data_IF_727271537240
#
_entry.id   IF_727271537240
#
_cell.length_a   1.000
_cell.length_b   1.000
_cell.length_c   1.000
_cell.angle_alpha   90.00
_cell.angle_beta   90.00
_cell.angle_gamma   90.00
#
_symmetry.space_group_name_H-M   'P 1'
#
loop_
_entity.id
_entity.type
_entity.pdbx_description
1 polymer ?
#
# COMPACT_ATOMS: atom_id res chain seq x y z
N UNK A 1 10.18 -5.05 -6.52
CA UNK A 1 10.71 -5.31 -5.38
C UNK A 1 10.68 -7.20 -5.18
N UNK A 2 11.84 -8.20 -4.97
CA UNK A 2 11.44 -9.60 -5.06
C UNK A 2 11.61 -9.69 -3.55
N UNK A 3 10.99 -10.95 -3.24
CA UNK A 3 11.59 -11.92 -2.04
C UNK A 3 12.52 -12.94 -2.44
N UNK A 4 13.14 -13.73 -1.59
CA UNK A 4 13.87 -14.73 -1.71
C UNK A 4 13.44 -16.11 -2.31
N UNK A 5 12.56 -16.05 -2.87
CA UNK A 5 11.83 -16.93 -3.94
C UNK A 5 11.89 -16.01 -5.29
N UNK A 6 12.15 -15.06 -5.31
CA UNK A 6 12.03 -14.58 -6.38
C UNK A 6 10.49 -13.83 -7.15
N UNK A 7 9.40 -13.80 -5.91
CA UNK A 7 8.73 -13.17 -5.98
C UNK A 7 8.42 -12.04 -6.09
N UNK A 8 7.01 -11.19 -6.78
CA UNK A 8 7.05 -9.58 -6.12
C UNK A 8 6.35 -9.29 -5.26
N UNK A 9 7.32 -8.33 -4.54
CA UNK A 9 6.49 -8.15 -2.97
C UNK A 9 6.32 -6.77 -3.08
N UNK A 10 6.17 -5.90 -3.76
CA UNK A 10 5.82 -4.57 -3.77
C UNK A 10 5.42 -3.86 -5.17
N UNK A 11 4.80 -3.00 -5.24
CA UNK A 11 4.54 -2.17 -6.20
C UNK A 11 5.12 -0.49 -6.20
N UNK A 12 6.22 -0.61 -7.06
CA UNK A 12 6.58 0.80 -6.98
C UNK A 12 6.69 1.74 -8.30
N UNK A 13 6.23 2.87 -8.26
CA UNK A 13 6.70 3.95 -8.91
C UNK A 13 6.55 5.44 -8.99
N UNK A 14 6.72 5.87 -9.97
CA UNK A 14 6.76 7.52 -9.68
C UNK A 14 6.02 8.23 -9.89
N UNK A 15 5.14 9.37 -9.35
CA UNK A 15 3.91 10.28 -9.87
C UNK A 15 4.72 11.63 -10.19
N UNK A 16 4.36 11.87 -11.10
CA UNK A 16 5.34 13.36 -11.80
C UNK A 16 4.54 14.16 -11.32
N UNK A 17 4.53 15.15 -10.25
CA UNK A 17 3.85 16.65 -10.13
C UNK A 17 4.84 17.38 -10.68
N UNK A 18 4.38 18.85 -10.64
CA UNK A 18 4.29 20.19 -11.36
C UNK A 18 6.29 20.56 -10.62
N UNK A 19 6.47 20.39 -9.82
CA UNK A 19 7.81 20.84 -8.87
C UNK A 19 8.67 19.61 -7.93
N UNK A 20 8.09 18.20 -8.70
CA UNK A 20 8.43 16.68 -7.98
C UNK A 20 8.11 15.78 -8.57
N UNK A 21 8.75 14.55 -8.62
CA UNK A 21 8.81 13.41 -8.72
C UNK A 21 8.06 12.76 -6.63
N UNK A 22 7.50 12.41 -6.85
CA UNK A 22 6.81 11.51 -5.62
C UNK A 22 6.91 10.12 -5.99
N UNK A 23 7.88 9.61 -5.54
CA UNK A 23 8.64 7.78 -5.47
C UNK A 23 7.42 7.12 -4.61
N UNK A 24 6.33 6.62 -5.11
CA UNK A 24 5.29 6.15 -4.26
C UNK A 24 5.35 4.33 -4.26
N UNK A 25 5.58 3.74 -2.93
CA UNK A 25 5.53 2.06 -2.93
C UNK A 25 4.32 1.69 -2.31
N UNK A 26 3.81 0.78 -2.89
CA UNK A 26 2.23 0.27 -2.31
C UNK A 26 2.79 -1.33 -1.60
N UNK A 27 2.94 -1.93 -0.32
CA UNK A 27 3.52 -2.46 0.25
C UNK A 27 2.26 -3.87 -0.13
N UNK A 28 2.60 -5.14 -0.57
CA UNK A 28 1.44 -6.18 -0.72
C UNK A 28 1.86 -7.55 0.47
N UNK A 29 1.13 -7.47 1.09
CA UNK A 29 0.97 -8.55 2.23
C UNK A 29 0.53 -9.90 2.16
N UNK A 30 1.25 -10.97 0.98
CA UNK A 30 0.49 -12.16 0.46
C UNK A 30 0.04 -13.18 1.79
N UNK A 31 1.30 -13.48 2.50
CA UNK A 31 1.21 -13.97 3.56
C UNK A 31 0.31 -13.87 5.01
N UNK A 32 -0.50 -12.01 4.74
CA UNK A 32 -1.65 -12.06 5.16
C UNK A 32 -2.92 -12.67 4.79
N UNK A 33 -2.87 -12.38 3.67
CA UNK A 33 -3.82 -13.26 2.73
C UNK A 33 -3.62 -14.46 2.93
N UNK A 34 -2.91 -15.32 2.96
CA UNK A 34 -2.73 -16.53 3.22
C UNK A 34 -3.55 -16.76 4.53
N UNK A 35 -3.00 -16.54 6.06
CA UNK A 35 -3.25 -16.42 6.73
C UNK A 35 -5.20 -16.36 6.92
N UNK A 36 -5.61 -15.38 6.15
CA UNK A 36 -7.14 -15.12 6.16
C UNK A 36 -7.35 -16.21 5.31
N UNK A 37 -6.99 -16.87 4.50
CA UNK A 37 -7.45 -17.97 3.77
C UNK A 37 -7.60 -18.98 3.95
N UNK A 38 -6.42 -19.75 5.43
CA UNK A 38 -6.14 -21.08 5.62
C UNK A 38 -7.50 -20.56 6.62
N UNK A 39 -8.00 -19.47 7.63
CA UNK A 39 -9.05 -19.78 8.93
C UNK A 39 -10.31 -19.59 7.91
N UNK A 40 -10.45 -19.29 6.92
CA UNK A 40 -11.58 -19.05 5.88
C UNK A 40 -11.70 -20.78 5.60
N UNK A 41 -10.74 -21.56 5.41
CA UNK A 41 -10.94 -23.12 4.92
C UNK A 41 -10.90 -23.81 6.10
N UNK A 42 -10.71 -23.66 7.50
CA UNK A 42 -10.62 -24.33 8.76
C UNK A 42 -12.09 -24.31 9.03
N UNK A 43 -12.33 -22.90 9.01
CA UNK A 43 -13.98 -22.40 9.66
C UNK A 43 -15.13 -23.02 8.33
N UNK A 44 -14.76 -23.91 7.20
CA UNK A 44 -15.42 -24.34 5.99
C UNK A 44 -16.26 -23.44 5.27
N UNK A 45 -15.83 -22.11 5.01
CA UNK A 45 -16.47 -21.02 4.66
C UNK A 45 -15.74 -21.40 2.84
N UNK A 46 -14.61 -21.46 2.87
CA UNK A 46 -13.81 -22.10 1.21
C UNK A 46 -13.34 -23.50 1.56
N UNK A 47 -13.17 -24.21 0.07
CA UNK A 47 -12.79 -25.42 -0.13
C UNK A 47 -10.67 -24.98 -0.05
N UNK A 48 -10.32 -26.27 1.28
CA UNK A 48 -8.84 -26.04 1.63
C UNK A 48 -7.82 -25.81 0.56
N UNK A 49 -8.60 -26.29 -0.80
CA UNK A 49 -7.59 -26.21 -2.25
C UNK A 49 -7.23 -24.52 -2.49
N UNK A 50 -8.24 -23.58 -1.98
CA UNK A 50 -8.13 -22.23 -2.20
C UNK A 50 -7.05 -21.45 -1.12
N UNK A 51 -6.87 -22.29 -0.18
CA UNK A 51 -5.94 -21.94 1.18
C UNK A 51 -4.16 -22.30 0.99
N UNK A 52 -4.02 -21.82 -0.47
CA UNK A 52 -2.48 -22.08 -1.20
C UNK A 52 -1.55 -20.98 -0.94
N UNK A 53 -0.11 -20.85 -0.48
CA UNK A 53 0.39 -19.65 -0.95
C UNK A 53 0.46 -19.08 -2.29
N UNK A 54 0.04 -19.75 -3.24
CA UNK A 54 0.46 -19.56 -4.62
C UNK A 54 -1.17 -18.89 -5.14
N UNK A 55 -2.49 -19.74 -4.36
CA UNK A 55 -3.36 -18.60 -4.52
C UNK A 55 -3.81 -17.39 -3.93
N UNK A 56 -2.93 -17.45 -2.39
CA UNK A 56 -3.25 -16.36 -1.48
C UNK A 56 -2.30 -14.77 -2.30
N UNK A 57 -1.08 -15.02 -3.06
CA UNK A 57 -0.42 -14.61 -4.31
C UNK A 57 -0.97 -13.92 -4.73
N UNK A 58 -1.75 -14.86 -6.07
CA UNK A 58 -2.77 -13.77 -6.98
C UNK A 58 -3.73 -13.14 -6.16
N UNK A 59 -4.33 -13.66 -5.41
CA UNK A 59 -5.61 -12.94 -4.37
C UNK A 59 -5.16 -12.12 -4.57
N UNK A 60 -3.89 -11.23 -3.45
CA UNK A 60 -3.56 -10.59 -2.48
C UNK A 60 -3.30 -9.68 -4.37
N UNK A 61 -2.68 -9.75 -5.01
CA UNK A 61 -2.56 -9.30 -6.20
C UNK A 61 -3.60 -8.33 -7.20
N UNK A 62 -4.61 -9.45 -6.94
CA UNK A 62 -5.67 -9.19 -7.79
C UNK A 62 -6.58 -7.77 -6.59
N UNK A 63 -6.61 -7.87 -5.64
CA UNK A 63 -7.16 -7.01 -4.79
C UNK A 63 -6.48 -5.81 -5.14
N UNK A 64 -4.97 -5.75 -4.86
CA UNK A 64 -4.25 -4.51 -5.06
C UNK A 64 -4.96 -3.55 -6.56
N UNK A 65 -5.07 -4.26 -7.89
CA UNK A 65 -5.12 -4.25 -8.96
C UNK A 65 -6.52 -3.67 -8.84
N UNK A 66 -7.38 -4.18 -8.47
CA UNK A 66 -8.95 -3.79 -8.61
C UNK A 66 -9.07 -2.40 -7.91
N UNK A 67 -8.23 -2.20 -6.50
CA UNK A 67 -7.98 -1.06 -5.85
C UNK A 67 -7.49 -0.01 -6.50
N UNK A 68 -6.25 -0.53 -7.16
CA UNK A 68 -5.73 1.03 -8.18
C UNK A 68 -6.62 1.34 -8.88
N UNK A 69 -7.00 0.64 -9.52
CA UNK A 69 -8.04 0.54 -11.01
C UNK A 69 -9.45 1.65 -9.94
N UNK A 70 -9.96 1.06 -9.00
CA UNK A 70 -10.65 2.26 -8.51
C UNK A 70 -10.25 3.42 -8.34
N UNK A 71 -9.29 3.70 -7.19
CA UNK A 71 -8.45 4.57 -7.25
C UNK A 71 -8.26 6.06 -8.80
N UNK A 72 -7.49 5.22 -9.10
CA UNK A 72 -7.81 5.68 -10.76
C UNK A 72 -9.03 6.23 -11.84
N UNK A 73 -9.96 5.48 -11.10
CA UNK A 73 -11.08 6.29 -12.01
C UNK A 73 -11.97 7.38 -11.02
N UNK A 74 -11.69 7.51 -9.57
CA UNK A 74 -11.62 8.47 -9.05
C UNK A 74 -11.13 9.65 -9.14
N UNK A 75 -9.58 9.22 -9.92
CA UNK A 75 -8.76 10.47 -10.20
C UNK A 75 -9.30 10.98 -11.45
N UNK A 76 -9.56 10.01 -12.51
CA UNK A 76 -10.24 10.91 -13.84
C UNK A 76 -11.77 11.53 -13.75
N UNK A 77 -12.50 11.57 -12.68
CA UNK A 77 -13.57 11.92 -12.21
C UNK A 77 -13.49 13.23 -11.39
N UNK A 78 -12.17 13.81 -11.46
CA UNK A 78 -11.51 14.74 -10.45
C UNK A 78 -12.11 14.70 -9.03
N UNK A 79 -12.82 13.30 -8.39
CA UNK A 79 -13.43 13.34 -7.20
C UNK A 79 -12.23 13.64 -6.07
N UNK A 80 -11.13 12.78 -6.68
CA UNK A 80 -9.90 13.25 -5.65
C UNK A 80 -8.43 13.51 -6.40
N UNK A 81 -7.35 13.54 -5.54
CA UNK A 81 -6.32 14.26 -6.08
C UNK A 81 -5.08 12.96 -5.82
N UNK A 82 -3.86 12.44 -7.04
CA UNK A 82 -3.18 12.08 -6.74
C UNK A 82 -2.40 11.71 -5.34
N UNK A 83 -2.52 12.70 -4.53
CA UNK A 83 -1.85 13.41 -3.14
C UNK A 83 -2.60 12.71 -2.31
N UNK A 84 -4.02 13.02 -2.28
CA UNK A 84 -4.84 12.20 -1.48
C UNK A 84 -4.35 10.75 -1.35
N UNK A 85 -4.94 10.25 -2.49
CA UNK A 85 -4.79 8.46 -2.72
C UNK A 85 -3.11 7.71 -1.84
N UNK A 86 -2.19 9.11 -2.49
CA UNK A 86 -0.92 7.73 -2.50
C UNK A 86 -0.10 8.53 -1.20
N UNK A 87 -0.12 9.86 -1.04
CA UNK A 87 0.35 10.61 0.45
C UNK A 87 1.11 9.05 1.27
N UNK A 88 -0.12 8.78 1.61
CA UNK A 88 0.71 7.21 2.89
C UNK A 88 1.49 6.58 2.32
N UNK A 89 2.18 6.61 0.93
CA UNK A 89 2.51 5.27 0.40
C UNK A 89 3.76 5.93 -0.26
N UNK A 90 4.11 7.52 0.06
CA UNK A 90 4.91 8.03 -0.90
C UNK A 90 6.47 7.61 -0.16
N UNK A 91 7.91 7.50 -0.65
CA UNK A 91 9.03 7.36 0.26
C UNK A 91 9.83 8.61 0.47
N UNK A 92 9.91 8.49 1.59
CA UNK A 92 10.94 9.53 2.56
C UNK A 92 12.01 9.70 2.16
N UNK A 93 12.96 10.46 2.34
CA UNK A 93 14.20 10.29 1.87
C UNK A 93 15.39 9.40 2.85
N UNK A 94 14.38 8.65 3.80
CA UNK A 94 15.00 7.70 4.74
C UNK A 94 14.38 6.06 4.74
N UNK A 95 13.62 6.29 3.68
CA UNK A 95 13.24 4.71 2.66
C UNK A 95 12.56 4.23 3.64
N UNK A 96 11.63 5.15 4.22
CA UNK A 96 9.78 4.64 4.70
C UNK A 96 9.10 5.38 3.95
N UNK A 97 7.95 4.55 4.09
CA UNK A 97 6.64 5.31 3.47
C UNK A 97 6.69 6.28 4.53
N UNK A 98 5.67 7.27 4.14
CA UNK A 98 4.60 8.36 4.84
C UNK A 98 3.70 8.05 6.48
N UNK A 99 3.62 6.68 5.91
CA UNK A 99 2.56 5.91 6.74
C UNK A 99 3.62 5.41 7.57
N UNK A 100 4.22 4.52 7.52
CA UNK A 100 5.12 3.93 8.15
C UNK A 100 6.10 4.94 9.44
N UNK A 101 6.60 6.25 8.93
CA UNK A 101 6.80 7.58 9.88
C UNK A 101 5.40 7.94 10.67
N UNK A 102 4.57 8.12 10.33
CA UNK A 102 3.85 8.12 10.88
C UNK A 102 3.27 7.02 12.02
N UNK A 103 3.25 5.93 11.91
CA UNK A 103 3.37 4.34 12.62
C UNK A 103 4.05 4.78 13.90
N UNK A 104 5.01 4.99 14.07
CA UNK A 104 6.13 5.14 14.82
C UNK A 104 6.17 6.45 15.67
N UNK A 105 5.37 7.80 14.95
CA UNK A 105 4.81 8.81 15.76
C UNK A 105 3.39 8.58 16.54
N UNK A 106 3.14 7.45 16.68
CA UNK A 106 1.91 7.06 17.01
C UNK A 106 0.85 7.77 16.37
N UNK A 107 1.05 8.49 14.92
CA UNK A 107 0.05 9.42 14.11
C UNK A 107 0.36 10.58 15.22
N UNK A 108 0.95 11.09 15.85
CA UNK A 108 1.08 12.10 16.14
C UNK A 108 2.14 13.49 15.29
N UNK A 109 1.50 14.05 14.68
CA UNK A 109 2.26 15.29 14.40
C UNK A 109 3.35 15.73 15.06
N UNK A 110 4.58 16.04 14.29
CA UNK A 110 5.66 16.48 15.61
C UNK A 110 5.61 17.80 15.90
N UNK A 111 5.91 18.55 17.18
CA UNK A 111 5.82 20.05 17.74
C UNK A 111 5.77 20.95 16.37
N UNK A 112 4.82 21.13 15.86
CA UNK A 112 5.19 22.53 15.23
C UNK A 112 5.67 23.53 15.35
N UNK A 113 6.61 23.54 14.00
CA UNK A 113 7.43 25.03 14.63
C UNK A 113 6.44 26.46 14.45
N UNK A 114 5.95 26.59 15.83
CA UNK A 114 5.32 28.39 15.82
C UNK A 114 5.94 29.86 14.70
N UNK A 115 5.47 29.52 13.68
CA UNK A 115 5.93 30.95 13.42
C UNK A 115 6.27 31.98 14.85
N UNK A 116 7.19 31.79 14.23
CA UNK A 116 7.82 33.39 15.33
C UNK A 116 7.06 34.40 14.38
N UNK A 117 6.30 34.58 14.22
CA UNK A 117 5.55 35.87 13.89
C UNK A 117 6.34 37.20 13.98
N UNK A 118 7.25 37.60 13.12
CA UNK A 118 7.82 38.83 13.15
C UNK A 118 6.84 40.02 12.56
#
# INVERSE_FOLDING_TARGET
EYDDRGRITALAFKVRMPNRDLPIRLPIDAAATLRVLQRQADNREIPARYAKEEHAYRVAWRIIKDWVEAQMSLLQTEMVRMEQIFLPYVITPGGKTVYQVMVEKQFLLGPGKGDKGE
#
